data_IF_935637880800
#
_entry.id   IF_935637880800
#
_cell.length_a   1.000
_cell.length_b   1.000
_cell.length_c   1.000
_cell.angle_alpha   90.00
_cell.angle_beta   90.00
_cell.angle_gamma   90.00
#
_symmetry.space_group_name_H-M   'P 1'
#
loop_
_entity.id
_entity.type
_entity.pdbx_description
1 polymer ?
#
# COMPACT_ATOMS: atom_id res chain seq x y z
N UNK A 1 -27.76 -17.92 -24.66
CA UNK A 1 -27.24 -18.18 -23.61
C UNK A 1 -27.88 -16.58 -23.05
N UNK A 2 -28.78 -16.21 -22.24
CA UNK A 2 -29.37 -14.60 -21.84
C UNK A 2 -28.35 -14.28 -21.22
N UNK A 3 -28.09 -12.59 -21.46
CA UNK A 3 -27.41 -11.68 -20.85
C UNK A 3 -27.02 -11.93 -19.14
N UNK A 4 -28.77 -11.92 -18.61
CA UNK A 4 -29.06 -12.11 -17.15
C UNK A 4 -28.27 -14.08 -16.71
N UNK A 5 -28.40 -14.70 -17.48
CA UNK A 5 -27.66 -15.82 -17.20
C UNK A 5 -26.35 -15.95 -16.92
N UNK A 6 -25.53 -15.10 -17.46
CA UNK A 6 -23.80 -14.39 -17.27
C UNK A 6 -23.71 -13.50 -15.93
N UNK A 7 -24.65 -12.88 -15.95
CA UNK A 7 -24.11 -11.73 -15.19
C UNK A 7 -25.01 -12.28 -13.92
N UNK A 8 -25.59 -13.08 -13.54
CA UNK A 8 -26.00 -14.30 -12.37
C UNK A 8 -24.92 -15.27 -12.01
N UNK A 9 -23.93 -16.06 -12.47
CA UNK A 9 -23.06 -16.21 -12.25
C UNK A 9 -21.59 -15.42 -12.18
N UNK A 10 -21.49 -14.16 -12.54
CA UNK A 10 -20.82 -13.37 -11.93
C UNK A 10 -20.71 -12.83 -11.05
N UNK A 11 -21.97 -12.34 -10.56
CA UNK A 11 -22.84 -12.04 -9.10
C UNK A 11 -22.23 -12.90 -8.31
N UNK A 12 -22.20 -14.35 -8.27
CA UNK A 12 -22.04 -15.27 -7.17
C UNK A 12 -20.40 -15.44 -7.28
N UNK A 13 -19.84 -15.32 -8.40
CA UNK A 13 -18.49 -15.29 -7.61
C UNK A 13 -17.48 -14.34 -6.97
N UNK A 14 -18.37 -13.17 -7.47
CA UNK A 14 -17.84 -11.94 -6.42
C UNK A 14 -18.32 -11.83 -5.03
N UNK A 15 -19.54 -12.51 -5.04
CA UNK A 15 -20.47 -12.48 -3.46
C UNK A 15 -19.22 -13.64 -2.93
N UNK A 16 -18.75 -15.04 -3.77
CA UNK A 16 -18.27 -15.61 -3.18
C UNK A 16 -16.85 -15.19 -2.28
N UNK A 17 -15.82 -14.63 -3.86
CA UNK A 17 -15.11 -13.73 -3.34
C UNK A 17 -14.80 -12.33 -1.84
N UNK A 18 -15.93 -11.92 -1.79
CA UNK A 18 -16.19 -10.80 -0.73
C UNK A 18 -16.70 -11.46 0.53
N UNK A 19 -17.19 -12.45 0.47
CA UNK A 19 -17.62 -13.57 2.03
C UNK A 19 -16.19 -14.21 2.70
N UNK A 20 -15.49 -14.89 1.41
CA UNK A 20 -14.16 -15.41 1.76
C UNK A 20 -13.15 -14.01 2.38
N UNK A 21 -13.17 -12.71 1.91
CA UNK A 21 -12.71 -12.08 2.22
C UNK A 21 -12.87 -11.47 3.37
N UNK A 22 -13.97 -11.27 4.24
CA UNK A 22 -14.41 -11.03 5.49
C UNK A 22 -14.61 -12.26 6.53
N UNK A 23 -14.84 -13.30 6.39
CA UNK A 23 -14.47 -14.20 6.59
C UNK A 23 -13.01 -14.51 7.37
N UNK A 24 -12.20 -14.26 6.55
CA UNK A 24 -10.67 -14.22 6.71
C UNK A 24 -10.47 -12.70 7.64
N UNK A 25 -10.76 -11.40 7.49
CA UNK A 25 -10.47 -10.07 8.25
C UNK A 25 -11.30 -10.63 10.15
N UNK A 26 -12.41 -11.21 9.49
CA UNK A 26 -13.04 -11.85 11.01
C UNK A 26 -12.23 -12.86 11.88
N UNK A 27 -11.75 -13.59 11.06
CA UNK A 27 -10.57 -14.82 11.80
C UNK A 27 -9.03 -14.24 12.32
N UNK A 28 -8.85 -13.42 11.75
CA UNK A 28 -7.70 -12.27 11.97
C UNK A 28 -8.17 -11.66 13.00
N UNK A 29 -9.20 -11.52 13.28
CA UNK A 29 -10.20 -10.17 14.78
C UNK A 29 -10.22 -11.28 15.83
N UNK A 30 -10.55 -12.60 15.23
CA UNK A 30 -10.61 -13.28 16.84
C UNK A 30 -8.98 -13.97 17.21
N UNK A 31 -8.49 -14.16 16.38
CA UNK A 31 -7.04 -14.51 16.61
C UNK A 31 -6.76 -12.98 17.71
N UNK A 32 -6.80 -11.97 17.49
CA UNK A 32 -6.25 -10.93 17.65
C UNK A 32 -6.79 -10.64 19.27
N UNK A 33 -8.16 -11.02 20.01
CA UNK A 33 -8.78 -11.07 20.88
C UNK A 33 -7.62 -12.44 22.19
N UNK A 34 -7.62 -13.31 21.55
CA UNK A 34 -6.66 -14.08 22.36
C UNK A 34 -4.94 -13.71 22.24
N UNK A 35 -4.15 -13.17 21.07
CA UNK A 35 -3.25 -12.57 21.29
C UNK A 35 -2.98 -11.16 20.39
N UNK A 36 -3.43 -10.03 21.64
CA UNK A 36 -3.63 -8.65 21.22
C UNK A 36 -2.33 -8.01 21.06
N UNK A 37 -0.77 -8.64 21.09
CA UNK A 37 0.41 -8.54 20.68
C UNK A 37 0.53 -9.03 19.40
N UNK A 38 -0.48 -9.26 18.77
CA UNK A 38 -0.38 -9.90 17.48
C UNK A 38 0.02 -10.99 17.14
N UNK A 39 0.41 -12.10 15.85
CA UNK A 39 0.45 -13.73 15.64
C UNK A 39 1.17 -13.47 13.98
N UNK A 40 1.98 -14.55 13.55
CA UNK A 40 2.19 -14.86 12.67
C UNK A 40 1.79 -15.38 11.55
N UNK A 41 0.96 -15.03 10.35
CA UNK A 41 -0.22 -15.19 9.97
C UNK A 41 0.31 -16.43 8.76
N UNK A 42 -0.53 -17.99 8.91
CA UNK A 42 -0.21 -18.88 7.87
C UNK A 42 0.05 -18.60 6.66
N UNK A 43 -1.27 -18.06 6.11
CA UNK A 43 -1.52 -17.82 5.01
C UNK A 43 -0.55 -16.27 4.60
N UNK A 44 -0.21 -16.75 3.25
CA UNK A 44 0.75 -15.58 2.74
C UNK A 44 -0.65 -14.27 2.29
N UNK A 45 -0.45 -13.46 2.74
CA UNK A 45 -0.60 -12.21 2.52
C UNK A 45 0.34 -11.09 2.12
N UNK A 46 0.09 -9.65 1.95
CA UNK A 46 0.77 -8.87 1.28
C UNK A 46 1.12 -7.77 2.65
N UNK A 47 2.23 -7.38 3.07
CA UNK A 47 2.21 -5.99 4.17
C UNK A 47 1.46 -4.95 3.87
N UNK A 48 0.53 -3.95 4.87
CA UNK A 48 0.10 -3.33 4.04
C UNK A 48 0.76 -1.82 3.87
N UNK A 49 2.11 -1.44 4.55
CA UNK A 49 3.29 -0.41 3.85
C UNK A 49 3.74 -0.68 2.76
N UNK A 50 4.68 -1.93 2.37
CA UNK A 50 5.78 -1.99 1.02
C UNK A 50 4.91 -3.26 0.38
N UNK A 51 3.85 -3.32 0.29
CA UNK A 51 3.31 -4.76 -0.48
C UNK A 51 3.56 -6.07 -0.58
N UNK A 52 4.63 -6.07 -0.02
CA UNK A 52 6.08 -7.79 -0.26
C UNK A 52 5.01 -8.52 0.31
N UNK A 53 4.90 -9.16 0.03
CA UNK A 53 3.88 -10.55 0.41
C UNK A 53 4.85 -11.84 1.29
N UNK A 54 4.23 -12.32 2.42
CA UNK A 54 4.88 -12.93 3.36
C UNK A 54 4.08 -14.22 4.18
N UNK A 55 4.46 -14.88 4.83
CA UNK A 55 3.75 -15.60 5.36
C UNK A 55 4.56 -16.43 6.93
N UNK A 56 4.02 -17.23 8.22
CA UNK A 56 4.84 -17.32 8.83
C UNK A 56 5.71 -16.55 9.75
N UNK A 57 6.71 -16.26 9.62
CA UNK A 57 8.15 -15.90 10.57
C UNK A 57 8.30 -14.52 9.49
N UNK A 58 7.80 -14.57 8.28
CA UNK A 58 8.41 -13.55 7.34
C UNK A 58 6.86 -12.33 7.40
N UNK A 59 6.07 -12.68 8.34
CA UNK A 59 4.85 -11.42 8.31
C UNK A 59 3.92 -11.57 9.83
N UNK A 60 4.38 -10.21 10.14
CA UNK A 60 3.81 -10.64 11.34
C UNK A 60 1.76 -9.72 11.10
N UNK A 61 0.91 -9.65 11.95
CA UNK A 61 -0.07 -9.17 11.72
C UNK A 61 -0.46 -9.19 13.36
N UNK A 62 -1.28 -7.61 13.98
CA UNK A 62 -1.92 -7.13 14.69
C UNK A 62 -2.94 -6.12 14.52
N UNK A 63 -3.16 -4.94 15.29
CA UNK A 63 -4.08 -4.16 15.42
C UNK A 63 -3.59 -3.04 14.15
N UNK A 64 -2.17 -2.77 13.66
CA UNK A 64 -1.81 -2.27 12.75
C UNK A 64 -1.75 -2.51 11.07
N UNK A 65 -2.43 -3.85 11.11
CA UNK A 65 -2.48 -5.07 10.08
C UNK A 65 -0.96 -5.56 9.97
N UNK A 66 -1.46 -5.94 8.58
CA UNK A 66 -0.17 -7.18 8.01
C UNK A 66 1.41 -6.14 7.69
N UNK A 67 2.38 -6.58 8.40
CA UNK A 67 3.37 -6.26 8.44
C UNK A 67 4.79 -7.17 8.07
N UNK A 68 5.68 -6.92 6.67
CA UNK A 68 6.65 -7.85 6.93
C UNK A 68 7.97 -7.27 7.79
N UNK A 69 8.58 -8.21 8.45
CA UNK A 69 9.46 -8.20 9.21
C UNK A 69 10.32 -6.87 8.96
N UNK A 70 10.77 -6.60 7.77
CA UNK A 70 11.47 -5.23 7.95
C UNK A 70 11.00 -4.16 8.45
N UNK A 71 9.65 -3.84 8.12
CA UNK A 71 8.45 -2.92 8.08
C UNK A 71 7.98 -2.56 9.80
N UNK A 72 7.93 -3.86 10.51
CA UNK A 72 7.61 -4.29 11.61
C UNK A 72 8.74 -3.59 12.74
N UNK A 73 9.92 -4.27 12.18
CA UNK A 73 11.19 -3.51 12.58
C UNK A 73 11.72 -2.33 13.17
N UNK A 74 11.08 -1.29 11.79
CA UNK A 74 10.96 0.40 11.73
C UNK A 74 10.10 0.77 12.10
N UNK A 75 8.97 -0.65 12.29
CA UNK A 75 7.50 0.57 13.30
C UNK A 75 8.23 0.38 14.66
N UNK A 76 8.74 -0.59 15.39
CA UNK A 76 9.70 -1.16 16.87
C UNK A 76 10.42 0.09 16.72
N UNK A 77 11.02 0.76 16.13
CA UNK A 77 12.51 1.27 15.85
C UNK A 77 11.63 2.54 16.21
N UNK A 78 10.51 3.02 15.25
CA UNK A 78 9.56 4.87 15.15
C UNK A 78 10.68 5.25 14.43
N UNK A 79 10.42 4.59 13.37
CA UNK A 79 11.55 5.49 12.22
C UNK A 79 10.48 5.72 11.19
N UNK A 80 8.96 5.55 11.31
CA UNK A 80 8.06 6.49 11.22
C UNK A 80 6.72 6.01 11.78
N UNK A 81 5.65 6.80 11.70
CA UNK A 81 4.61 6.87 12.60
C UNK A 81 3.44 6.18 12.24
N UNK A 82 2.92 5.06 13.26
CA UNK A 82 2.19 3.90 13.13
C UNK A 82 0.79 4.36 12.13
N UNK A 83 0.66 5.83 12.08
CA UNK A 83 -0.45 6.53 11.89
C UNK A 83 -0.95 5.95 10.19
N UNK A 84 0.91 6.18 9.73
CA UNK A 84 0.64 5.38 8.34
C UNK A 84 -0.29 4.53 7.79
N UNK A 85 -0.27 3.32 8.81
CA UNK A 85 -1.08 2.05 8.50
C UNK A 85 -2.51 2.38 8.24
N UNK A 86 -3.14 3.19 9.15
CA UNK A 86 -4.34 3.22 9.08
C UNK A 86 -4.92 4.58 7.97
N UNK A 87 -3.51 5.24 7.48
CA UNK A 87 -4.56 6.44 6.10
C UNK A 87 -2.92 6.60 5.30
N UNK A 88 -2.80 5.46 3.99
CA UNK A 88 -1.84 5.71 3.22
C UNK A 88 -2.04 7.00 2.56
N UNK A 89 -2.92 8.14 2.48
CA UNK A 89 -2.54 9.39 2.45
C UNK A 89 -1.49 10.30 2.36
N UNK A 90 -1.39 9.80 4.19
CA UNK A 90 -0.22 10.22 5.22
C UNK A 90 0.95 10.01 4.18
N UNK A 91 1.48 9.35 2.94
CA UNK A 91 2.98 9.25 2.62
C UNK A 91 2.75 9.19 1.07
N UNK A 92 3.97 9.31 0.60
CA UNK A 92 4.13 8.79 -0.56
C UNK A 92 5.12 7.79 -0.43
N UNK A 93 5.43 7.01 -1.50
CA UNK A 93 6.54 5.79 -1.82
C UNK A 93 7.05 6.29 -3.69
N UNK A 94 7.90 5.40 -3.75
CA UNK A 94 8.97 5.80 -4.78
C UNK A 94 8.03 5.40 -6.16
N UNK A 95 6.89 4.46 -5.89
CA UNK A 95 5.72 4.03 -6.51
C UNK A 95 4.85 5.00 -7.33
N UNK A 96 4.47 6.28 -6.24
CA UNK A 96 3.73 6.99 -6.68
C UNK A 96 4.71 8.50 -6.70
N UNK A 97 5.68 8.90 -6.65
CA UNK A 97 6.30 9.92 -7.06
C UNK A 97 6.87 9.50 -8.52
N UNK A 98 7.04 8.00 -9.09
CA UNK A 98 7.35 7.91 -10.36
C UNK A 98 6.05 8.41 -10.87
N UNK A 99 5.16 7.60 -10.62
CA UNK A 99 3.49 7.78 -11.24
C UNK A 99 3.32 8.92 -11.70
N UNK A 100 2.86 9.84 -10.74
CA UNK A 100 2.13 10.84 -10.31
C UNK A 100 3.09 12.47 -10.64
N UNK A 101 4.25 12.01 -10.45
CA UNK A 101 5.38 13.33 -10.60
C UNK A 101 6.36 12.79 -11.44
N UNK A 102 6.15 11.84 -12.12
CA UNK A 102 7.89 11.40 -13.15
C UNK A 102 9.01 11.47 -11.98
N UNK A 103 9.05 11.72 -10.79
CA UNK A 103 10.06 11.61 -9.81
C UNK A 103 11.13 10.50 -9.91
N UNK A 104 11.77 9.92 -10.33
CA UNK A 104 12.58 8.70 -10.25
C UNK A 104 14.55 8.75 -10.71
N UNK A 105 14.80 7.13 -10.05
CA UNK A 105 15.94 6.95 -10.51
C UNK A 105 17.39 8.35 -10.06
N UNK A 106 17.83 9.15 -10.85
CA UNK A 106 18.94 10.07 -11.07
C UNK A 106 18.22 11.43 -10.07
N UNK A 107 17.08 11.22 -11.06
CA UNK A 107 16.05 12.92 -10.39
C UNK A 107 15.64 13.10 -8.81
N UNK A 108 15.09 11.65 -8.59
CA UNK A 108 14.82 11.64 -7.19
C UNK A 108 15.94 11.42 -6.06
N UNK A 109 17.41 11.02 -6.35
CA UNK A 109 18.16 11.04 -5.80
C UNK A 109 18.99 12.63 -5.44
N UNK A 110 18.82 13.22 -6.48
CA UNK A 110 19.20 14.48 -6.66
C UNK A 110 18.27 15.37 -5.95
N UNK A 111 16.99 15.29 -5.44
CA UNK A 111 16.25 15.79 -5.10
C UNK A 111 16.42 15.52 -3.22
N UNK A 112 16.48 14.21 -2.91
CA UNK A 112 17.00 13.88 -1.18
C UNK A 112 18.44 14.66 -1.03
N UNK A 113 19.14 14.59 -2.19
CA UNK A 113 20.77 14.93 -1.61
C UNK A 113 20.61 16.70 -1.53
N UNK A 114 19.87 17.15 -2.19
CA UNK A 114 19.51 18.60 -1.99
C UNK A 114 18.48 18.59 -1.02
N UNK A 115 18.23 17.95 -0.42
CA UNK A 115 17.01 18.28 0.82
C UNK A 115 15.99 18.71 0.62
N UNK A 116 15.14 18.65 -0.82
CA UNK A 116 13.86 19.05 -1.53
C UNK A 116 13.07 17.82 -1.08
N UNK A 117 13.43 16.92 -1.12
CA UNK A 117 12.90 15.63 -0.32
C UNK A 117 13.18 14.98 0.77
N UNK A 118 12.69 14.48 2.28
CA UNK A 118 13.10 14.06 2.97
C UNK A 118 12.24 12.82 2.75
N UNK A 119 13.08 11.62 2.78
CA UNK A 119 12.70 10.10 2.62
C UNK A 119 13.37 9.37 4.16
N UNK A 120 12.29 8.71 5.02
CA UNK A 120 13.01 7.43 5.76
C UNK A 120 12.45 6.33 4.80
N UNK A 121 13.61 5.94 5.14
CA UNK A 121 14.58 4.15 4.16
C UNK A 121 14.34 3.54 5.58
N UNK A 122 13.70 2.30 5.14
CA UNK A 122 13.06 0.62 6.03
C UNK A 122 14.52 0.23 5.52
N UNK A 123 15.49 -0.16 6.32
CA UNK A 123 16.34 -1.28 6.06
C UNK A 123 15.90 -2.22 6.10
N UNK A 124 16.60 -3.29 4.87
CA UNK A 124 16.44 -4.54 4.61
C UNK A 124 16.95 -5.46 5.60
N UNK A 125 17.37 -6.63 4.86
CA UNK A 125 17.40 -7.45 5.57
C UNK A 125 19.26 -7.49 5.66
N UNK A 126 19.72 -7.31 4.66
CA UNK A 126 21.50 -7.04 4.32
C UNK A 126 21.69 -5.52 4.99
N UNK A 127 23.30 -5.10 5.33
CA UNK A 127 23.65 -4.15 5.16
C UNK A 127 23.47 -2.77 4.22
N UNK A 128 22.96 -1.64 4.63
CA UNK A 128 23.11 -1.00 3.23
C UNK A 128 22.13 -1.05 2.45
N UNK A 129 21.21 -2.39 2.59
CA UNK A 129 19.93 -2.47 1.72
C UNK A 129 18.70 -1.79 2.14
N UNK A 130 18.30 -0.78 1.67
CA UNK A 130 16.99 -0.39 1.28
C UNK A 130 16.22 -1.29 0.96
N UNK A 131 14.58 -1.68 1.89
CA UNK A 131 14.13 -2.29 1.64
C UNK A 131 12.42 -2.12 0.87
N UNK A 132 12.28 -0.67 1.76
CA UNK A 132 11.39 0.04 1.21
C UNK A 132 11.68 1.83 1.76
N UNK A 133 11.01 2.72 0.61
CA UNK A 133 11.32 4.06 1.03
C UNK A 133 9.63 5.07 1.04
N UNK A 134 9.93 5.78 1.83
CA UNK A 134 8.38 6.63 1.96
C UNK A 134 8.98 8.34 2.93
N UNK A 135 8.11 9.02 2.15
CA UNK A 135 8.10 10.34 2.19
C UNK A 135 6.63 11.07 2.79
N UNK A 136 7.07 11.43 4.22
CA UNK A 136 5.65 11.50 4.59
C UNK A 136 4.99 13.18 4.27
N UNK A 137 4.16 13.57 4.19
CA UNK A 137 3.54 14.49 3.71
C UNK A 137 3.71 15.63 4.83
N UNK A 138 3.77 15.44 6.60
CA UNK A 138 4.08 16.69 7.55
C UNK A 138 5.30 17.00 7.00
N UNK A 139 6.15 16.40 6.50
CA UNK A 139 7.10 17.16 6.13
C UNK A 139 7.51 17.89 4.93
N UNK A 140 6.65 17.88 4.09
CA UNK A 140 6.83 18.55 2.94
C UNK A 140 5.45 19.76 2.37
N UNK A 141 4.58 20.05 3.68
CA UNK A 141 3.79 21.07 3.78
C UNK A 141 4.01 21.93 2.74
N UNK A 142 2.87 21.58 1.42
CA UNK A 142 3.25 23.23 0.40
C UNK A 142 3.69 22.76 -0.99
N UNK A 143 4.39 21.46 -0.75
CA UNK A 143 5.60 21.45 -1.99
C UNK A 143 4.53 20.06 -2.58
N UNK A 144 3.89 18.98 -2.35
CA UNK A 144 3.43 18.00 -2.52
C UNK A 144 2.11 17.27 -1.98
N UNK A 145 1.38 18.36 -1.52
CA UNK A 145 0.18 18.66 -1.17
C UNK A 145 -1.46 18.34 -2.14
N UNK A 146 -0.96 17.28 -3.27
CA UNK A 146 -1.43 17.08 -4.38
C UNK A 146 -2.35 15.57 -4.21
N UNK A 147 -2.52 14.56 -3.25
CA UNK A 147 -2.85 13.42 -3.39
C UNK A 147 -4.20 13.36 -3.05
N UNK A 148 -5.15 14.20 -2.97
CA UNK A 148 -6.17 14.21 -2.88
C UNK A 148 -6.83 14.92 -4.46
N UNK A 149 -5.78 15.68 -5.09
CA UNK A 149 -6.51 16.24 -6.22
C UNK A 149 -6.57 15.24 -7.63
N UNK A 150 -5.50 14.40 -7.44
CA UNK A 150 -5.03 13.30 -7.88
C UNK A 150 -6.34 12.00 -7.75
N UNK A 151 -6.52 11.86 -7.09
CA UNK A 151 -7.79 10.86 -6.75
C UNK A 151 -8.83 11.26 -7.52
N UNK A 152 -9.18 12.33 -7.08
CA UNK A 152 -10.29 13.42 -7.85
C UNK A 152 -10.59 13.14 -9.57
N UNK A 153 -9.20 13.40 -9.57
CA UNK A 153 -8.82 13.42 -11.45
C UNK A 153 -8.82 11.82 -11.88
N UNK A 154 -8.96 11.07 -11.16
CA UNK A 154 -8.72 9.41 -11.90
C UNK A 154 -9.99 8.70 -11.68
N UNK A 155 -11.35 9.27 -11.14
CA UNK A 155 -12.37 9.62 -10.82
C UNK A 155 -13.21 9.64 -12.58
N UNK A 156 -12.65 11.07 -13.02
CA UNK A 156 -13.50 11.33 -14.74
C UNK A 156 -12.61 10.85 -15.47
N UNK A 157 -11.29 10.02 -15.38
CA UNK A 157 -11.02 9.05 -16.63
C UNK A 157 -11.90 8.33 -17.35
N UNK A 158 -12.75 7.73 -16.34
CA UNK A 158 -13.68 6.29 -16.77
C UNK A 158 -14.91 6.77 -17.00
N UNK A 159 -15.59 8.12 -17.81
CA UNK A 159 -16.62 7.79 -18.46
C UNK A 159 -16.93 8.87 -19.63
N UNK A 160 -16.20 8.60 -20.91
CA UNK A 160 -16.65 9.43 -21.92
C UNK A 160 -16.42 8.83 -23.31
N UNK A 161 -17.25 7.80 -23.73
CA UNK A 161 -17.47 7.81 -25.05
C UNK A 161 -16.42 6.51 -25.65
N UNK A 162 -16.90 5.62 -25.27
CA UNK A 162 -16.76 4.20 -26.35
C UNK A 162 -15.73 4.14 -27.48
N UNK A 163 -14.87 4.39 -27.63
CA UNK A 163 -13.72 4.29 -28.20
C UNK A 163 -12.44 4.15 -27.95
N UNK A 164 -12.10 2.97 -27.72
CA UNK A 164 -10.46 2.95 -27.50
C UNK A 164 -9.52 3.96 -28.58
N UNK A 165 -8.42 4.57 -27.89
CA UNK A 165 -7.57 4.65 -28.79
C UNK A 165 -6.40 4.95 -28.12
N UNK A 166 -5.30 3.80 -28.89
CA UNK A 166 -3.62 3.55 -27.99
C UNK A 166 -2.96 4.92 -28.81
N UNK A 167 -2.78 5.95 -28.27
CA UNK A 167 -1.64 6.65 -28.55
C UNK A 167 0.07 6.39 -27.16
N UNK A 168 1.03 5.41 -28.00
CA UNK A 168 1.96 5.68 -27.55
C UNK A 168 2.92 6.92 -27.99
N UNK A 169 3.70 7.36 -26.77
CA UNK A 169 4.92 8.37 -26.96
C UNK A 169 5.40 8.38 -25.73
#
# INVERSE_FOLDING_TARGET
MGIGEEEGKLLKVLAGIYADMILEDYDDQLILETHPEGYHPEKRKPGQLCGIKGSGKALWFDEHGYKCMSCERALNENLYPKEIFYDKTQFYTDAYLSHYFNLKGKTLENWIAAGLLRSISIPGEKPDQIHFRIYLLIEHQGFLRLKALFEIMQVQTHEENGQESHSTS
#
